data_IF_582907428268
#
_entry.id   IF_582907428268
#
_cell.length_a   1.000
_cell.length_b   1.000
_cell.length_c   1.000
_cell.angle_alpha   90.00
_cell.angle_beta   90.00
_cell.angle_gamma   90.00
#
_symmetry.space_group_name_H-M   'P 1'
#
loop_
_entity.id
_entity.type
_entity.pdbx_description
1 polymer ?
#
# COMPACT_ATOMS: atom_id res chain seq x y z
N UNK A 1 -2.25 -4.78 15.39
CA UNK A 1 -0.49 -5.21 14.80
C UNK A 1 0.71 -4.99 15.16
N UNK A 2 1.61 -5.47 15.83
CA UNK A 2 2.42 -4.72 16.31
C UNK A 2 3.79 -5.52 15.16
N UNK A 3 3.89 -5.51 13.91
CA UNK A 3 4.85 -5.97 13.00
C UNK A 3 5.56 -4.53 12.41
N UNK A 4 7.25 -4.57 12.14
CA UNK A 4 7.44 -4.04 11.79
C UNK A 4 7.83 -3.36 11.00
N UNK A 5 8.25 -2.11 10.02
CA UNK A 5 7.76 -1.30 8.83
C UNK A 5 8.54 -2.14 7.85
N UNK A 6 9.64 -2.59 8.58
CA UNK A 6 11.04 -3.34 7.57
C UNK A 6 10.63 -4.68 7.03
N UNK A 7 9.36 -5.36 7.84
CA UNK A 7 8.94 -6.72 7.83
C UNK A 7 7.69 -6.46 6.48
N UNK A 8 6.88 -5.49 6.83
CA UNK A 8 6.00 -5.09 5.68
C UNK A 8 6.26 -4.90 4.27
N UNK A 9 6.93 -3.66 4.24
CA UNK A 9 8.01 -3.43 3.48
C UNK A 9 8.96 -4.56 2.12
N UNK A 10 9.30 -5.50 2.75
CA UNK A 10 10.09 -7.07 2.46
C UNK A 10 8.91 -7.43 2.09
N UNK A 11 8.10 -7.62 2.62
CA UNK A 11 6.81 -8.47 2.01
C UNK A 11 6.28 -8.04 0.61
N UNK A 12 5.49 -6.75 0.99
CA UNK A 12 5.25 -5.98 -0.17
C UNK A 12 5.86 -5.89 -1.56
N UNK A 13 7.37 -5.68 -1.55
CA UNK A 13 8.43 -5.81 -2.13
C UNK A 13 8.52 -7.23 -3.06
N UNK A 14 8.28 -8.30 -2.74
CA UNK A 14 7.98 -9.27 -3.16
C UNK A 14 7.27 -9.75 -3.89
N UNK A 15 5.70 -8.83 -3.34
CA UNK A 15 4.40 -8.82 -4.17
C UNK A 15 4.44 -8.12 -5.62
N UNK A 16 5.77 -7.13 -5.88
CA UNK A 16 5.50 -6.50 -6.89
C UNK A 16 6.97 -6.94 -7.69
N UNK A 17 7.24 -8.66 -7.90
CA UNK A 17 8.70 -8.99 -8.07
C UNK A 17 9.93 -8.49 -7.77
N UNK A 18 9.87 -8.05 -6.58
CA UNK A 18 11.17 -7.06 -5.81
C UNK A 18 11.68 -6.13 -6.50
N UNK A 19 10.85 -5.24 -7.90
CA UNK A 19 10.69 -4.03 -8.69
C UNK A 19 10.34 -2.80 -7.37
N UNK A 20 10.95 -2.50 -6.92
CA UNK A 20 10.74 -1.41 -6.40
C UNK A 20 10.64 0.13 -6.99
N UNK A 21 10.72 0.58 -8.30
CA UNK A 21 9.75 1.29 -8.83
C UNK A 21 8.95 1.14 -8.72
N UNK A 22 8.23 -0.06 -9.24
CA UNK A 22 6.77 -0.27 -9.26
C UNK A 22 5.72 -0.19 -8.11
N UNK A 23 7.11 -0.60 -6.65
CA UNK A 23 6.32 -0.65 -5.27
C UNK A 23 6.01 0.80 -5.21
N UNK A 24 7.13 1.95 -5.72
CA UNK A 24 7.45 3.07 -5.20
C UNK A 24 5.55 3.64 -6.12
N UNK A 25 5.21 3.55 -7.31
CA UNK A 25 4.13 3.81 -8.19
C UNK A 25 3.02 3.51 -7.57
N UNK A 26 2.54 2.57 -7.21
CA UNK A 26 1.74 1.39 -6.30
C UNK A 26 1.27 2.26 -4.97
N UNK A 27 2.51 2.49 -4.22
CA UNK A 27 2.23 3.13 -3.04
C UNK A 27 1.77 4.36 -3.02
N UNK A 28 2.31 5.16 -4.05
CA UNK A 28 1.76 6.64 -4.06
C UNK A 28 0.57 6.78 -5.04
N UNK A 29 -0.08 6.01 -5.70
CA UNK A 29 -0.89 6.17 -6.09
C UNK A 29 -2.40 5.77 -5.17
N UNK A 30 -2.22 4.99 -4.30
CA UNK A 30 -2.86 4.23 -3.47
C UNK A 30 -2.96 5.38 -2.54
N UNK A 31 -1.83 6.50 -1.99
CA UNK A 31 -1.97 7.07 -0.92
C UNK A 31 -2.62 8.28 -1.48
N UNK A 32 -2.58 9.01 -2.82
CA UNK A 32 -3.26 9.85 -3.28
C UNK A 32 -4.91 8.96 -3.31
N UNK A 33 -5.08 8.21 -3.44
CA UNK A 33 -6.66 7.78 -3.59
C UNK A 33 -7.30 8.13 -2.24
N UNK A 34 -6.65 7.56 -1.24
CA UNK A 34 -6.62 7.27 0.72
C UNK A 34 -6.86 9.18 0.67
N UNK A 35 -5.87 10.05 0.04
CA UNK A 35 -5.79 11.77 0.62
C UNK A 35 -7.34 12.14 0.01
N UNK A 36 -7.91 11.34 -1.20
CA UNK A 36 -8.59 12.19 -1.81
C UNK A 36 -9.97 11.23 -1.24
N UNK A 37 -9.89 10.80 -0.40
CA UNK A 37 -11.20 10.58 0.66
C UNK A 37 -11.76 8.81 0.36
N UNK A 38 -11.09 8.23 -0.10
CA UNK A 38 -10.85 6.82 -0.34
C UNK A 38 -10.76 6.06 1.41
N UNK A 39 -11.68 5.02 1.16
CA UNK A 39 -11.42 4.05 2.40
C UNK A 39 -10.49 2.81 2.33
N UNK A 40 -9.60 2.98 3.24
CA UNK A 40 -8.45 1.78 3.51
C UNK A 40 -9.71 0.39 3.33
N UNK A 41 -8.97 -0.54 2.66
CA UNK A 41 -8.97 -2.11 2.37
C UNK A 41 -8.87 -2.62 3.51
N UNK A 42 -8.12 -2.25 4.64
CA UNK A 42 -7.76 -2.66 5.96
C UNK A 42 -8.43 -2.29 6.94
N UNK A 43 -8.53 -2.74 8.00
CA UNK A 43 -9.12 -2.42 9.44
C UNK A 43 -8.35 -1.19 10.01
N UNK A 44 -7.85 -0.17 9.93
CA UNK A 44 -6.97 0.57 10.85
C UNK A 44 -7.61 2.29 10.95
N UNK A 45 -6.88 2.39 12.10
CA UNK A 45 -7.24 3.86 12.70
C UNK A 45 -6.80 4.80 11.42
N UNK A 46 -6.71 5.74 10.39
CA UNK A 46 -6.61 6.25 9.29
C UNK A 46 -6.54 8.01 10.04
N UNK A 47 -6.38 8.29 11.01
CA UNK A 47 -5.81 9.46 11.90
C UNK A 47 -4.65 9.13 12.35
N UNK A 48 -4.31 7.57 12.70
CA UNK A 48 -2.87 7.01 13.49
C UNK A 48 -1.81 6.80 12.50
N UNK A 49 -2.24 6.42 11.17
CA UNK A 49 -1.29 6.62 9.82
C UNK A 49 -1.07 7.13 8.77
N UNK A 50 -0.03 7.37 8.37
CA UNK A 50 0.49 7.56 7.31
C UNK A 50 -0.48 7.45 5.49
N UNK A 51 -1.09 7.55 5.02
CA UNK A 51 -1.37 7.32 3.84
C UNK A 51 -0.63 5.77 3.26
N UNK A 52 0.83 6.37 2.98
CA UNK A 52 2.03 5.80 2.76
C UNK A 52 2.22 4.06 3.22
N UNK A 53 1.71 4.61 4.45
CA UNK A 53 1.66 3.55 6.00
C UNK A 53 0.60 2.28 5.00
N UNK A 54 -0.46 2.93 5.33
CA UNK A 54 -1.61 2.61 4.86
C UNK A 54 -1.75 1.76 3.81
N UNK A 55 -1.13 2.16 2.71
CA UNK A 55 -1.47 1.49 1.04
C UNK A 55 0.39 0.40 1.34
N UNK A 56 1.22 0.04 2.12
CA UNK A 56 2.13 -0.76 2.28
C UNK A 56 1.04 -1.62 3.28
N UNK A 57 0.59 -1.41 4.20
CA UNK A 57 -0.04 -2.40 4.50
C UNK A 57 -1.06 -3.13 3.92
N UNK A 58 -1.34 -2.54 3.02
CA UNK A 58 -2.74 -3.17 1.98
C UNK A 58 -2.34 -4.04 1.14
N UNK A 59 -1.36 -4.04 0.36
CA UNK A 59 0.07 -4.70 -0.44
C UNK A 59 0.40 -5.79 -0.09
N UNK A 60 1.18 -5.21 1.24
CA UNK A 60 1.24 -6.41 2.39
C UNK A 60 0.06 -7.52 2.56
N UNK A 61 -1.20 -6.83 3.12
CA UNK A 61 -2.70 -7.78 3.36
C UNK A 61 -2.71 -8.33 1.59
N UNK A 62 -2.27 -8.26 0.91
CA UNK A 62 -3.05 -8.70 -0.58
C UNK A 62 -4.68 -8.55 -0.33
N UNK A 63 -4.92 -7.37 -0.17
CA UNK A 63 -5.78 -6.13 -0.23
C UNK A 63 -6.16 -5.29 -1.63
N UNK A 64 -4.98 -5.01 -2.34
CA UNK A 64 -5.52 -4.11 -3.17
C UNK A 64 -5.06 -5.01 -4.70
N UNK A 65 -5.65 -4.48 -5.38
CA UNK A 65 -5.47 -5.27 -6.79
C UNK A 65 -4.44 -4.31 -7.81
N UNK A 66 -2.86 -5.02 -7.27
CA UNK A 66 -1.78 -4.58 -8.26
C UNK A 66 -1.87 -3.85 -9.55
N UNK A 67 -2.27 -5.15 -10.18
CA UNK A 67 -2.56 -4.60 -11.98
C UNK A 67 -3.83 -3.60 -12.00
N UNK A 68 -4.90 -3.36 -11.24
CA UNK A 68 -5.35 -2.18 -11.59
C UNK A 68 -4.79 -0.63 -11.36
N UNK A 69 -4.38 -0.71 -10.67
CA UNK A 69 -3.32 0.35 -9.90
C UNK A 69 -2.17 0.85 -11.06
N UNK A 70 -1.50 0.12 -11.41
CA UNK A 70 -0.29 -0.04 -12.14
C UNK A 70 -1.48 0.64 -13.70
N UNK A 71 -2.44 0.10 -14.09
CA UNK A 71 -2.81 0.37 -15.48
C UNK A 71 -3.74 1.19 -15.29
N UNK A 72 -4.53 2.62 -14.20
CA UNK A 72 -4.81 3.28 -14.20
C UNK A 72 -4.68 4.39 -14.49
N UNK A 73 -5.14 4.91 -15.91
CA UNK A 73 -4.49 5.85 -16.80
C UNK A 73 -5.53 7.23 -16.47
#
# INVERSE_FOLDING_TARGET
>A
MKKRLEEIEAKALKKVNNDRYILSLIVAARAKELSEGDEPLIEVDKNQYKFTDIALMEIYEDKLDLEEIVNKK
#
